data_IF_791374422705
#
_entry.id   IF_791374422705
#
_cell.length_a   1.000
_cell.length_b   1.000
_cell.length_c   1.000
_cell.angle_alpha   90.00
_cell.angle_beta   90.00
_cell.angle_gamma   90.00
#
_symmetry.space_group_name_H-M   'P 1'
#
loop_
_entity.id
_entity.type
_entity.pdbx_description
1 polymer ?
#
# COMPACT_ATOMS: atom_id res chain seq x y z
N UNK A 1 -26.98 38.99 -47.15
CA UNK A 1 -26.11 39.43 -46.49
C UNK A 1 -24.95 39.85 -46.99
N UNK A 2 -24.56 40.83 -47.62
CA UNK A 2 -22.95 41.16 -48.11
C UNK A 2 -22.18 40.43 -46.80
N UNK A 3 -21.51 39.64 -47.56
CA UNK A 3 -19.81 39.64 -46.65
C UNK A 3 -18.73 40.63 -47.28
N UNK A 4 -18.06 41.38 -46.32
CA UNK A 4 -17.21 41.75 -47.01
C UNK A 4 -16.07 41.81 -46.73
N UNK A 5 -14.91 40.53 -48.11
CA UNK A 5 -13.46 40.64 -47.34
C UNK A 5 -12.47 41.55 -47.82
N UNK A 6 -12.11 42.46 -46.51
CA UNK A 6 -11.25 43.20 -46.21
C UNK A 6 -9.68 42.31 -46.28
N UNK A 7 -9.26 42.25 -47.32
CA UNK A 7 -8.07 41.92 -47.27
C UNK A 7 -6.49 42.97 -46.96
N UNK A 8 -6.39 43.35 -46.28
CA UNK A 8 -5.45 44.49 -45.97
C UNK A 8 -3.93 43.69 -45.74
N UNK A 9 -2.60 43.82 -45.63
CA UNK A 9 -1.79 43.01 -45.96
C UNK A 9 -1.57 41.74 -45.17
N UNK A 10 -1.80 41.33 -44.29
CA UNK A 10 -1.69 40.75 -42.95
C UNK A 10 -2.23 40.10 -42.47
N UNK A 11 -4.02 40.45 -42.78
CA UNK A 11 -5.48 39.75 -41.74
C UNK A 11 -6.90 39.36 -43.07
N UNK A 12 -6.93 38.75 -42.44
CA UNK A 12 -8.58 37.88 -42.87
C UNK A 12 -9.40 38.03 -41.90
N UNK A 13 -10.28 39.37 -42.30
CA UNK A 13 -11.24 39.69 -41.30
C UNK A 13 -12.71 39.00 -42.33
N UNK A 14 -14.02 38.43 -41.35
CA UNK A 14 -14.76 38.17 -41.37
C UNK A 14 -16.36 39.30 -40.40
N UNK A 15 -16.68 40.22 -41.11
CA UNK A 15 -17.59 40.98 -40.31
C UNK A 15 -19.05 40.66 -41.17
N UNK A 16 -19.95 40.85 -40.42
CA UNK A 16 -21.48 41.21 -41.29
C UNK A 16 -21.52 42.59 -41.28
N UNK A 17 -21.52 43.33 -42.49
CA UNK A 17 -21.82 44.14 -43.13
C UNK A 17 -23.33 44.56 -42.97
N UNK A 18 -23.79 45.85 -42.39
CA UNK A 18 -25.00 45.99 -42.44
C UNK A 18 -24.95 47.73 -42.38
N UNK A 19 -25.92 48.19 -43.06
CA UNK A 19 -26.28 49.66 -43.92
C UNK A 19 -26.10 50.60 -42.56
N UNK A 20 -25.40 51.54 -43.11
CA UNK A 20 -25.21 53.20 -42.75
C UNK A 20 -25.58 53.65 -41.34
N UNK A 21 -25.87 52.86 -40.47
CA UNK A 21 -26.17 53.43 -38.88
C UNK A 21 -24.66 53.69 -38.12
N UNK A 22 -24.44 54.47 -37.54
CA UNK A 22 -22.90 54.77 -36.60
C UNK A 22 -23.17 53.59 -35.69
N UNK A 23 -21.79 52.58 -35.69
CA UNK A 23 -21.83 51.04 -35.32
C UNK A 23 -20.98 51.72 -33.93
N UNK A 24 -21.30 51.05 -33.17
CA UNK A 24 -20.39 50.49 -31.85
C UNK A 24 -20.07 49.58 -32.10
N UNK A 25 -18.56 49.75 -31.71
CA UNK A 25 -17.44 48.85 -32.85
C UNK A 25 -17.81 47.15 -31.76
N UNK A 26 -18.29 46.83 -33.10
CA UNK A 26 -18.75 44.96 -32.51
C UNK A 26 -17.23 44.66 -32.41
N UNK A 27 -16.46 44.34 -30.72
CA UNK A 27 -15.61 43.34 -30.78
C UNK A 27 -15.23 42.11 -30.95
N UNK A 28 -15.91 41.58 -31.88
CA UNK A 28 -16.46 39.89 -31.85
C UNK A 28 -16.00 39.56 -33.04
N UNK A 29 -14.14 39.99 -33.87
CA UNK A 29 -14.25 39.33 -34.96
C UNK A 29 -12.80 38.50 -34.71
N UNK A 30 -13.15 37.12 -35.82
CA UNK A 30 -12.28 35.95 -35.61
C UNK A 30 -10.82 36.86 -36.53
N UNK A 31 -10.20 36.75 -35.38
CA UNK A 31 -8.65 37.27 -36.52
C UNK A 31 -8.41 36.14 -36.62
N UNK A 32 -7.16 36.19 -38.09
CA UNK A 32 -6.35 35.47 -38.14
C UNK A 32 -5.18 36.31 -38.62
N UNK A 33 -4.21 36.03 -38.02
CA UNK A 33 -2.79 36.86 -38.48
C UNK A 33 -1.79 35.83 -38.48
N UNK A 34 -1.15 36.26 -40.32
CA UNK A 34 0.14 35.64 -40.05
C UNK A 34 1.37 36.50 -40.19
N UNK A 35 1.94 35.94 -38.92
CA UNK A 35 3.06 37.02 -38.23
C UNK A 35 4.20 36.12 -39.12
N UNK A 36 4.70 35.99 -40.55
CA UNK A 36 5.42 35.68 -41.12
C UNK A 36 6.67 34.65 -40.42
N UNK A 37 6.57 34.28 -39.12
CA UNK A 37 7.34 33.12 -38.35
C UNK A 37 6.30 31.85 -38.19
N UNK A 38 6.17 30.78 -39.02
CA UNK A 38 5.67 29.65 -39.01
C UNK A 38 4.64 29.15 -38.12
N UNK A 39 3.90 30.01 -37.24
CA UNK A 39 2.46 29.46 -36.55
C UNK A 39 1.65 31.13 -36.50
N UNK A 40 0.84 30.41 -37.62
CA UNK A 40 -0.56 30.85 -37.99
C UNK A 40 -1.63 31.17 -36.27
N UNK A 41 -1.84 32.64 -35.93
CA UNK A 41 -2.84 32.57 -34.94
C UNK A 41 -4.04 32.70 -35.08
N UNK A 42 -4.87 31.94 -34.73
CA UNK A 42 -6.45 32.01 -34.80
C UNK A 42 -6.65 32.95 -32.93
N UNK A 43 -7.36 33.81 -33.00
CA UNK A 43 -7.98 34.77 -32.13
C UNK A 43 -9.55 34.69 -31.91
N UNK A 44 -10.01 33.95 -30.66
CA UNK A 44 -11.11 34.13 -30.58
C UNK A 44 -11.42 34.72 -29.41
N UNK A 45 -12.44 35.46 -29.49
CA UNK A 45 -12.66 36.91 -28.41
C UNK A 45 -13.06 36.44 -26.94
N UNK A 46 -13.84 34.85 -26.64
CA UNK A 46 -14.26 34.39 -25.36
C UNK A 46 -14.49 33.09 -25.60
N UNK A 47 -15.27 32.40 -26.35
CA UNK A 47 -15.58 30.92 -26.14
C UNK A 47 -15.45 30.30 -27.61
N UNK A 48 -14.32 29.37 -27.69
CA UNK A 48 -14.90 28.58 -29.22
C UNK A 48 -15.98 27.21 -28.53
N UNK A 49 -16.82 27.22 -29.51
CA UNK A 49 -17.78 26.58 -29.46
C UNK A 49 -18.18 25.42 -30.31
N UNK A 50 -17.96 23.92 -29.80
CA UNK A 50 -18.16 23.23 -30.95
C UNK A 50 -20.16 22.75 -30.50
N UNK A 51 -20.87 22.81 -31.17
CA UNK A 51 -21.71 21.99 -30.89
C UNK A 51 -22.62 20.98 -32.03
N UNK A 52 -23.52 20.38 -31.67
CA UNK A 52 -24.36 19.33 -32.69
C UNK A 52 -25.30 20.37 -33.64
N UNK A 53 -25.86 19.81 -34.54
CA UNK A 53 -26.99 21.07 -35.46
C UNK A 53 -28.26 20.89 -34.56
N UNK A 54 -28.35 20.25 -33.77
CA UNK A 54 -29.58 20.70 -32.53
C UNK A 54 -29.21 21.78 -31.58
N UNK A 55 -27.90 22.19 -31.50
CA UNK A 55 -27.27 23.36 -30.26
C UNK A 55 -27.62 22.28 -28.84
N UNK A 56 -28.17 21.33 -29.15
CA UNK A 56 -28.47 20.51 -27.19
C UNK A 56 -27.05 19.96 -26.61
N UNK A 57 -26.25 19.55 -27.53
CA UNK A 57 -24.97 19.33 -27.17
C UNK A 57 -23.80 19.90 -27.22
N UNK A 58 -23.27 20.48 -26.50
CA UNK A 58 -21.19 21.16 -27.08
C UNK A 58 -20.57 20.78 -26.34
N UNK A 59 -19.41 21.29 -26.28
CA UNK A 59 -18.09 21.63 -25.68
C UNK A 59 -17.41 22.68 -26.05
N UNK A 60 -17.70 23.74 -24.61
CA UNK A 60 -16.94 25.01 -24.94
C UNK A 60 -15.06 25.00 -24.39
N UNK A 61 -14.40 25.78 -25.31
CA UNK A 61 -12.93 25.98 -24.90
C UNK A 61 -13.09 27.85 -24.97
N UNK A 62 -12.48 27.84 -23.53
CA UNK A 62 -12.57 29.64 -22.67
C UNK A 62 -11.60 30.01 -22.44
N UNK A 63 -10.75 30.59 -22.09
CA UNK A 63 -10.04 31.17 -21.20
C UNK A 63 -11.01 32.46 -20.13
N UNK A 64 -10.63 32.21 -18.56
CA UNK A 64 -11.42 33.24 -17.63
C UNK A 64 -11.10 34.00 -17.18
N UNK A 65 -9.52 34.56 -17.53
CA UNK A 65 -7.97 35.52 -17.26
C UNK A 65 -7.46 34.63 -16.51
N UNK A 66 -8.17 33.37 -15.42
CA UNK A 66 -7.28 32.89 -14.19
C UNK A 66 -6.55 31.64 -15.20
N UNK A 67 -7.49 30.78 -15.49
CA UNK A 67 -7.01 29.54 -16.30
C UNK A 67 -7.62 29.38 -17.83
N UNK A 68 -7.77 28.09 -18.21
CA UNK A 68 -7.95 27.34 -19.55
C UNK A 68 -8.95 26.89 -18.70
N UNK A 69 -10.00 26.45 -19.55
CA UNK A 69 -11.46 26.11 -19.43
C UNK A 69 -11.99 25.06 -20.62
N UNK A 70 -12.23 24.14 -20.21
CA UNK A 70 -12.97 22.92 -21.24
C UNK A 70 -14.18 22.62 -20.23
N UNK A 71 -15.60 23.04 -20.83
CA UNK A 71 -16.72 22.31 -20.35
C UNK A 71 -17.58 21.83 -21.24
N UNK A 72 -18.06 20.54 -21.08
CA UNK A 72 -19.16 19.86 -21.82
C UNK A 72 -20.31 19.64 -21.42
N UNK A 73 -21.63 19.80 -22.38
CA UNK A 73 -22.65 19.96 -21.80
C UNK A 73 -23.51 18.86 -22.98
N UNK A 74 -23.54 17.59 -22.19
CA UNK A 74 -24.95 16.63 -22.33
C UNK A 74 -23.49 15.75 -23.36
N UNK A 75 -22.45 16.13 -23.26
CA UNK A 75 -21.66 14.82 -24.25
C UNK A 75 -21.42 13.22 -23.57
N UNK A 76 -21.59 12.45 -24.62
CA UNK A 76 -21.92 11.23 -24.57
C UNK A 76 -20.19 10.42 -23.36
N UNK A 77 -19.16 10.97 -24.09
CA UNK A 77 -17.25 10.92 -23.72
C UNK A 77 -16.73 12.21 -24.33
N UNK A 78 -16.08 12.15 -23.24
CA UNK A 78 -14.87 12.91 -23.61
C UNK A 78 -13.42 12.62 -23.10
N UNK A 79 -12.34 11.99 -24.54
CA UNK A 79 -11.32 11.43 -25.17
C UNK A 79 -10.48 12.06 -24.45
N UNK A 80 -9.40 12.54 -24.03
CA UNK A 80 -8.20 12.78 -24.09
C UNK A 80 -6.68 11.28 -24.39
N UNK A 81 -6.35 11.46 -25.38
CA UNK A 81 -5.44 10.55 -25.84
C UNK A 81 -4.38 10.85 -25.89
N UNK A 82 -3.04 10.15 -25.93
CA UNK A 82 -1.83 10.52 -26.51
C UNK A 82 -0.82 11.44 -25.14
N UNK A 83 -1.34 11.55 -24.49
CA UNK A 83 -0.31 12.40 -23.30
C UNK A 83 0.23 11.40 -22.90
N UNK A 84 1.74 11.80 -22.36
CA UNK A 84 2.84 10.95 -21.63
C UNK A 84 2.44 11.30 -19.83
N UNK A 85 1.78 11.91 -19.78
CA UNK A 85 1.81 12.48 -18.57
C UNK A 85 0.55 13.31 -18.44
N UNK A 86 -0.36 13.50 -17.38
CA UNK A 86 -1.36 14.12 -17.00
C UNK A 86 -1.27 14.43 -15.62
N UNK A 87 -1.08 15.93 -15.35
CA UNK A 87 -0.28 16.62 -13.60
C UNK A 87 -1.61 17.30 -13.87
N UNK A 88 -2.00 16.53 -12.10
CA UNK A 88 -3.17 17.30 -11.38
C UNK A 88 -2.73 17.83 -10.54
N UNK A 89 -2.41 19.28 -10.30
CA UNK A 89 -1.48 20.49 -9.54
C UNK A 89 -2.39 20.31 -8.10
N UNK A 90 -1.81 20.05 -6.74
CA UNK A 90 -1.71 19.72 -5.68
C UNK A 90 -3.39 20.46 -4.84
N UNK A 91 -3.49 21.77 -5.31
CA UNK A 91 -4.43 22.69 -4.95
C UNK A 91 -5.90 22.80 -5.76
N UNK A 92 -5.81 21.32 -6.41
CA UNK A 92 -6.93 20.80 -7.47
C UNK A 92 -7.66 19.78 -6.84
N UNK A 93 -8.69 19.54 -6.09
CA UNK A 93 -9.47 18.29 -6.02
C UNK A 93 -9.91 17.60 -7.56
N UNK A 94 -10.12 16.35 -7.57
CA UNK A 94 -10.31 16.06 -8.48
C UNK A 94 -11.72 15.25 -7.89
N UNK A 95 -12.81 16.64 -8.17
CA UNK A 95 -14.08 15.92 -7.41
C UNK A 95 -15.55 15.26 -8.54
N UNK A 96 -14.65 14.09 -8.37
CA UNK A 96 -15.79 12.95 -9.27
C UNK A 96 -17.44 12.99 -8.58
N UNK A 97 -18.41 13.82 -9.31
CA UNK A 97 -20.09 13.85 -9.08
C UNK A 97 -20.52 12.60 -9.80
N UNK A 98 -20.72 11.72 -8.38
CA UNK A 98 -21.56 10.53 -9.14
C UNK A 98 -22.96 11.26 -9.55
N UNK A 99 -24.04 10.80 -10.19
CA UNK A 99 -25.10 11.13 -10.88
C UNK A 99 -25.32 9.75 -10.38
N UNK A 100 -26.68 9.58 -9.65
CA UNK A 100 -27.23 8.25 -8.91
C UNK A 100 -27.22 7.62 -9.88
N UNK A 101 -26.69 6.29 -10.20
CA UNK A 101 -27.19 5.05 -10.46
C UNK A 101 -26.23 4.58 -10.96
N UNK A 102 -24.68 4.65 -11.40
CA UNK A 102 -24.22 3.95 -12.39
C UNK A 102 -22.57 3.63 -11.31
N UNK A 103 -22.45 2.62 -11.42
CA UNK A 103 -20.93 2.29 -10.23
C UNK A 103 -20.12 2.71 -11.79
N UNK A 104 -19.70 3.65 -11.37
CA UNK A 104 -18.55 3.81 -12.67
C UNK A 104 -17.16 3.83 -11.71
N UNK A 105 -16.57 2.61 -12.39
CA UNK A 105 -14.97 2.17 -11.69
C UNK A 105 -13.95 3.31 -12.71
N UNK A 106 -14.09 4.86 -12.08
CA UNK A 106 -13.18 5.59 -13.14
C UNK A 106 -11.76 5.85 -12.28
N UNK A 107 -11.39 5.53 -11.76
CA UNK A 107 -10.00 5.35 -11.26
C UNK A 107 -10.00 4.34 -10.25
N UNK A 108 -9.19 3.21 -10.44
CA UNK A 108 -9.03 2.09 -9.55
C UNK A 108 -7.28 2.49 -9.89
N UNK A 109 -6.68 3.27 -8.76
CA UNK A 109 -5.34 3.13 -7.98
C UNK A 109 -5.81 1.63 -7.56
N UNK A 110 -5.15 0.82 -7.99
CA UNK A 110 -5.21 -0.96 -7.91
C UNK A 110 -4.59 -0.58 -6.30
N UNK A 111 -4.92 -0.65 -4.77
CA UNK A 111 -4.27 -0.39 -3.67
C UNK A 111 -2.61 -1.06 -3.51
N UNK A 112 -1.85 -0.55 -3.87
CA UNK A 112 -0.64 -1.00 -3.31
C UNK A 112 -0.58 -1.21 -2.26
N UNK A 113 -1.21 -0.75 -1.52
CA UNK A 113 -1.60 -1.92 0.06
C UNK A 113 -2.46 -2.87 0.06
N UNK A 114 -2.73 -3.45 -1.00
CA UNK A 114 -2.99 -4.76 -1.00
C UNK A 114 -2.10 -5.98 -1.60
N UNK A 115 -1.02 -5.15 -2.20
CA UNK A 115 0.14 -6.29 -1.97
C UNK A 115 0.54 -6.58 -0.58
N UNK A 116 -0.74 -7.22 0.36
CA UNK A 116 -0.32 -7.97 1.90
C UNK A 116 0.27 -8.38 1.40
N UNK A 117 1.29 -9.76 1.77
CA UNK A 117 1.91 -10.30 1.94
C UNK A 117 0.96 -11.72 1.61
N UNK A 118 1.37 -12.49 0.31
CA UNK A 118 0.30 -13.25 -0.51
C UNK A 118 0.60 -14.45 0.56
N UNK A 119 1.09 -14.71 1.24
CA UNK A 119 1.34 -15.32 2.76
C UNK A 119 0.34 -15.87 3.62
N UNK A 120 -0.28 -14.75 3.55
CA UNK A 120 -1.52 -13.86 4.96
C UNK A 120 -2.27 -15.29 4.99
N UNK A 121 -2.76 -16.06 3.93
CA UNK A 121 -3.87 -16.49 4.10
C UNK A 121 -3.88 -18.15 3.90
N UNK A 122 -2.93 -18.70 2.75
CA UNK A 122 -2.56 -20.22 2.66
C UNK A 122 -1.05 -20.75 2.57
N UNK A 123 -0.48 -20.04 3.11
CA UNK A 123 1.02 -20.43 3.75
C UNK A 123 1.49 -20.21 5.08
N UNK A 124 0.73 -19.61 6.07
CA UNK A 124 0.84 -19.49 6.96
C UNK A 124 0.02 -20.53 7.83
N UNK A 125 0.66 -21.50 8.68
CA UNK A 125 -0.08 -22.29 9.32
C UNK A 125 -0.13 -21.50 10.99
N UNK A 126 0.62 -20.59 11.55
CA UNK A 126 0.36 -20.01 12.82
C UNK A 126 0.42 -18.46 12.84
N UNK A 127 -0.32 -17.67 13.16
CA UNK A 127 0.11 -16.75 13.02
C UNK A 127 -0.96 -16.09 13.97
N UNK A 128 -0.05 -15.13 14.80
CA UNK A 128 -0.33 -14.75 16.49
C UNK A 128 0.35 -12.84 16.06
N UNK A 129 -0.81 -12.25 16.12
CA UNK A 129 -0.66 -10.35 15.75
C UNK A 129 -0.71 -10.16 17.44
N UNK A 130 -0.85 -10.89 18.58
CA UNK A 130 -1.36 -10.22 19.92
C UNK A 130 -1.96 -8.94 20.15
N UNK A 131 -2.89 -8.86 19.43
CA UNK A 131 -4.04 -7.44 19.74
C UNK A 131 -5.30 -8.52 20.50
N UNK A 132 -4.83 -7.58 21.56
CA UNK A 132 -6.03 -7.49 22.77
C UNK A 132 -6.29 -6.65 23.89
N UNK A 133 -6.43 -6.69 25.06
CA UNK A 133 -6.30 -6.06 26.55
C UNK A 133 -5.11 -6.33 27.07
N UNK A 134 -4.25 -5.41 27.41
CA UNK A 134 -3.86 -5.50 28.44
C UNK A 134 -4.03 -6.68 29.54
N UNK A 135 -3.07 -7.31 30.33
CA UNK A 135 -3.41 -8.55 31.03
C UNK A 135 -3.74 -9.80 30.63
N UNK A 136 -4.30 -10.11 28.97
CA UNK A 136 -4.97 -10.87 28.58
C UNK A 136 -4.05 -12.04 29.22
N UNK A 137 -4.54 -12.95 29.50
CA UNK A 137 -3.81 -14.30 29.81
C UNK A 137 -4.04 -15.42 28.69
N UNK A 138 -4.91 -15.19 27.66
CA UNK A 138 -5.05 -16.19 26.17
C UNK A 138 -6.19 -15.58 25.52
N UNK A 139 -5.22 -16.38 24.07
CA UNK A 139 -5.45 -15.39 22.64
C UNK A 139 -6.09 -16.13 21.56
N UNK A 140 -6.17 -16.16 20.87
CA UNK A 140 -7.19 -16.65 19.66
C UNK A 140 -6.10 -16.08 18.94
N UNK A 141 -5.42 -17.17 18.04
CA UNK A 141 -4.84 -17.01 16.55
C UNK A 141 -5.73 -16.34 15.38
N UNK A 142 -4.57 -15.68 14.56
CA UNK A 142 -4.89 -14.78 13.78
C UNK A 142 -5.05 -16.01 12.36
N UNK A 143 -4.40 -16.66 12.40
CA UNK A 143 -4.69 -17.60 10.98
C UNK A 143 -5.92 -18.32 10.86
N UNK A 144 -5.88 -19.07 9.92
CA UNK A 144 -7.97 -19.70 9.44
C UNK A 144 -7.91 -20.62 9.96
N UNK A 145 -7.58 -21.33 11.43
CA UNK A 145 -7.49 -21.81 11.78
C UNK A 145 -7.55 -21.80 12.89
N UNK A 146 -7.96 -20.36 13.83
CA UNK A 146 -8.18 -19.62 14.41
C UNK A 146 -8.15 -20.35 16.20
N UNK A 147 -6.87 -20.54 16.54
CA UNK A 147 -6.23 -21.61 17.61
C UNK A 147 -6.79 -21.04 18.63
N UNK A 148 -7.07 -21.76 20.16
CA UNK A 148 -7.08 -20.89 21.36
C UNK A 148 -5.31 -20.83 21.71
N UNK A 149 -4.99 -20.03 22.27
CA UNK A 149 -3.30 -19.77 22.45
C UNK A 149 -3.70 -19.79 24.38
N UNK A 150 -2.56 -20.38 25.25
CA UNK A 150 -2.76 -19.82 26.45
C UNK A 150 -1.61 -19.92 26.93
N UNK A 151 -1.59 -18.83 27.90
CA UNK A 151 -0.02 -18.17 28.12
C UNK A 151 0.19 -18.61 29.80
N UNK A 152 1.41 -18.54 30.04
CA UNK A 152 1.68 -19.66 31.23
C UNK A 152 2.56 -19.39 32.03
N UNK A 153 2.50 -19.13 33.51
CA UNK A 153 3.06 -18.95 34.05
C UNK A 153 2.91 -17.40 34.39
N UNK A 154 3.48 -16.28 34.29
CA UNK A 154 3.26 -14.90 34.45
C UNK A 154 3.10 -14.24 32.89
N UNK A 155 3.22 -14.94 32.10
CA UNK A 155 3.22 -14.39 30.39
C UNK A 155 1.85 -13.61 30.24
N UNK A 156 1.58 -12.73 29.63
CA UNK A 156 0.59 -11.87 29.15
C UNK A 156 0.52 -10.80 28.26
N UNK A 157 -0.67 -10.25 27.39
CA UNK A 157 -0.57 -9.48 26.92
C UNK A 157 -0.43 -7.94 27.48
N UNK A 158 0.36 -7.04 27.31
CA UNK A 158 1.25 -6.20 27.39
C UNK A 158 0.89 -4.61 26.73
N UNK A 159 1.00 -3.91 27.10
CA UNK A 159 1.07 -2.32 26.23
C UNK A 159 1.91 -1.22 26.64
N UNK A 160 2.77 -1.54 27.66
CA UNK A 160 3.55 -0.75 28.48
C UNK A 160 5.22 -0.26 27.53
N UNK A 161 5.16 -1.64 26.46
CA UNK A 161 6.10 -1.26 25.65
C UNK A 161 5.16 -1.00 24.06
N UNK A 162 5.30 -0.22 23.54
CA UNK A 162 5.23 0.70 22.19
C UNK A 162 5.07 -0.84 21.24
N UNK A 163 4.36 -1.58 20.69
CA UNK A 163 4.11 -2.67 20.28
C UNK A 163 3.92 -2.55 18.67
N UNK A 164 4.80 -3.18 17.91
CA UNK A 164 5.52 -3.40 15.99
C UNK A 164 4.19 -3.18 15.66
N UNK A 165 4.08 -2.42 14.20
CA UNK A 165 3.23 -2.41 13.50
C UNK A 165 2.10 -1.94 13.92
N UNK A 166 2.02 -0.64 14.63
CA UNK A 166 1.01 -0.16 15.26
C UNK A 166 0.03 -1.14 16.05
N UNK A 167 0.21 -2.09 16.66
CA UNK A 167 -0.36 -3.21 17.48
C UNK A 167 -0.61 -2.27 19.04
N UNK A 168 -1.91 -2.45 19.26
CA UNK A 168 -2.20 -2.45 20.47
C UNK A 168 -0.99 -2.78 21.82
N UNK A 169 -1.01 -4.25 21.87
CA UNK A 169 -0.53 -4.89 23.00
C UNK A 169 0.85 -5.53 22.04
N UNK A 170 1.71 -6.51 22.96
CA UNK A 170 2.19 -7.68 22.38
C UNK A 170 2.75 -8.64 23.52
N UNK A 171 2.96 -9.46 23.23
CA UNK A 171 3.25 -10.67 24.15
C UNK A 171 4.57 -10.33 24.91
N UNK A 172 4.26 -10.31 26.86
CA UNK A 172 4.89 -10.36 27.72
C UNK A 172 5.88 -11.34 28.10
N UNK A 173 7.10 -11.37 27.84
CA UNK A 173 7.60 -12.78 28.40
C UNK A 173 8.74 -12.30 29.53
N UNK A 174 8.37 -12.11 30.59
CA UNK A 174 9.81 -11.70 31.72
C UNK A 174 10.35 -12.38 32.03
N UNK A 175 10.76 -14.36 31.80
CA UNK A 175 11.58 -14.81 32.28
C UNK A 175 11.04 -15.56 33.42
N UNK A 176 9.97 -15.46 34.11
CA UNK A 176 9.43 -16.51 35.03
C UNK A 176 8.04 -17.23 35.13
N UNK A 177 9.40 -18.18 34.49
CA UNK A 177 8.17 -19.82 33.83
C UNK A 177 7.12 -19.22 33.15
N UNK A 178 7.04 -18.49 32.15
CA UNK A 178 6.25 -18.02 30.94
C UNK A 178 6.64 -19.10 29.95
N UNK A 179 5.31 -19.37 28.88
CA UNK A 179 5.47 -19.62 28.07
C UNK A 179 3.78 -19.87 27.40
N UNK A 180 4.34 -20.14 26.07
CA UNK A 180 2.70 -20.58 25.14
C UNK A 180 2.33 -21.75 24.85
N UNK A 181 1.35 -22.26 25.23
CA UNK A 181 0.48 -23.51 24.82
C UNK A 181 -0.47 -23.03 23.84
N UNK A 182 -0.84 -24.47 23.17
CA UNK A 182 -1.68 -24.50 22.39
C UNK A 182 -2.63 -25.71 22.42
N UNK A 183 -3.10 -26.31 21.60
CA UNK A 183 -3.42 -27.66 21.54
C UNK A 183 -2.81 -28.25 20.22
N UNK A 184 -2.24 -29.39 20.01
CA UNK A 184 -1.30 -30.17 18.94
C UNK A 184 -1.81 -29.96 17.66
N UNK A 185 -1.25 -29.95 16.58
CA UNK A 185 -2.25 -29.55 15.40
C UNK A 185 -0.99 -30.24 14.35
N UNK A 186 -1.71 -30.70 13.22
CA UNK A 186 -0.18 -31.41 12.80
C UNK A 186 -0.18 -30.64 11.81
N UNK A 187 -0.35 -29.23 11.30
CA UNK A 187 0.44 -28.20 10.62
C UNK A 187 1.50 -27.48 11.35
N UNK A 188 1.03 -27.43 12.77
CA UNK A 188 2.25 -27.10 13.30
C UNK A 188 4.03 -28.11 13.14
N UNK A 189 3.35 -29.20 13.07
CA UNK A 189 4.68 -30.24 13.31
C UNK A 189 5.95 -29.77 11.98
N UNK A 190 6.46 -28.95 12.41
CA UNK A 190 8.02 -29.28 11.96
C UNK A 190 8.63 -30.07 10.96
N UNK A 191 8.37 -30.82 9.79
CA UNK A 191 8.53 -32.30 9.29
C UNK A 191 10.11 -31.64 9.09
N UNK A 192 10.71 -32.19 8.64
CA UNK A 192 12.35 -32.17 7.78
C UNK A 192 12.52 -32.39 6.22
N UNK A 193 11.48 -32.27 5.74
CA UNK A 193 11.23 -32.30 4.30
C UNK A 193 10.65 -31.20 3.65
N UNK A 194 9.76 -30.77 4.36
CA UNK A 194 9.26 -29.63 3.75
C UNK A 194 9.92 -28.68 4.33
N UNK A 195 9.70 -27.26 2.99
CA UNK A 195 10.59 -26.11 3.34
C UNK A 195 9.61 -25.10 4.53
N UNK A 196 10.01 -24.54 5.43
CA UNK A 196 9.05 -24.19 6.40
C UNK A 196 9.78 -22.31 7.03
N UNK A 197 9.19 -21.70 7.30
CA UNK A 197 9.65 -19.96 7.90
C UNK A 197 9.28 -19.77 9.29
N UNK A 198 9.97 -19.91 10.50
CA UNK A 198 9.77 -18.88 11.36
C UNK A 198 10.32 -17.64 11.52
N UNK A 199 8.90 -16.97 11.57
CA UNK A 199 9.58 -14.99 11.65
C UNK A 199 8.41 -14.53 12.68
N UNK A 200 9.32 -13.29 13.00
CA UNK A 200 8.38 -12.79 14.35
C UNK A 200 9.32 -11.52 14.76
N UNK A 201 8.75 -10.48 15.42
CA UNK A 201 9.10 -9.32 15.71
C UNK A 201 9.61 -9.79 17.75
N UNK A 202 10.95 -9.15 17.82
CA UNK A 202 10.99 -9.64 19.49
C UNK A 202 11.99 -8.12 19.93
N UNK A 203 11.70 -7.78 21.64
CA UNK A 203 12.75 -6.81 22.21
C UNK A 203 13.17 -7.56 23.11
N UNK A 204 14.25 -7.29 23.90
CA UNK A 204 14.66 -7.78 25.14
C UNK A 204 14.61 -7.01 25.77
N UNK A 205 15.08 -6.91 27.37
CA UNK A 205 15.00 -5.78 28.57
C UNK A 205 16.56 -5.85 29.01
N UNK A 206 17.10 -7.53 29.03
CA UNK A 206 18.47 -7.08 29.06
C UNK A 206 19.46 -8.52 28.19
N UNK A 207 20.76 -8.22 28.59
CA UNK A 207 21.62 -8.85 28.18
C UNK A 207 21.17 -10.68 28.09
N UNK A 208 21.92 -10.95 26.96
CA UNK A 208 21.27 -13.03 27.54
C UNK A 208 22.66 -13.42 28.25
N UNK A 209 22.11 -14.44 28.88
CA UNK A 209 23.19 -15.55 29.26
C UNK A 209 23.56 -16.74 28.52
N UNK A 210 22.14 -17.44 28.17
CA UNK A 210 21.54 -17.70 26.93
C UNK A 210 20.38 -18.03 26.68
N UNK A 211 19.50 -17.31 26.39
CA UNK A 211 18.03 -17.08 26.35
C UNK A 211 17.59 -17.77 25.10
N UNK A 212 16.62 -18.79 25.67
CA UNK A 212 15.76 -19.40 24.55
C UNK A 212 14.61 -18.30 24.07
N UNK A 213 14.33 -17.99 22.98
CA UNK A 213 13.53 -17.28 22.34
C UNK A 213 12.17 -17.96 22.08
N UNK A 214 12.06 -18.46 21.36
CA UNK A 214 11.35 -19.74 20.93
C UNK A 214 11.72 -21.46 21.39
N UNK A 215 10.73 -22.18 21.75
CA UNK A 215 11.30 -23.33 21.71
C UNK A 215 10.25 -24.40 21.75
N UNK A 216 10.79 -25.30 20.44
CA UNK A 216 9.42 -26.46 20.51
C UNK A 216 9.22 -27.43 21.49
N UNK A 217 8.97 -27.76 22.57
CA UNK A 217 9.03 -28.88 23.41
C UNK A 217 7.76 -29.98 22.67
N UNK A 218 8.54 -30.82 22.12
CA UNK A 218 7.46 -31.88 21.70
C UNK A 218 6.83 -32.51 22.97
N UNK A 219 5.85 -32.46 22.82
CA UNK A 219 4.59 -33.26 24.20
C UNK A 219 4.82 -34.58 24.50
N UNK A 220 5.70 -34.97 24.24
CA UNK A 220 6.29 -36.60 24.51
C UNK A 220 6.85 -36.44 25.66
N UNK A 221 6.54 -36.70 26.74
CA UNK A 221 6.65 -37.03 28.07
C UNK A 221 7.82 -38.27 27.95
N UNK A 222 9.10 -37.66 28.48
CA UNK A 222 10.51 -38.09 28.61
C UNK A 222 11.22 -38.05 26.63
N UNK A 223 10.79 -37.70 26.37
CA UNK A 223 12.08 -37.28 25.07
C UNK A 223 12.01 -35.66 25.34
N UNK A 224 14.05 -35.85 25.91
CA UNK A 224 14.66 -34.41 26.16
C UNK A 224 14.36 -33.04 25.42
N UNK A 225 14.08 -33.68 23.66
CA UNK A 225 14.44 -32.95 22.82
C UNK A 225 13.72 -32.03 21.92
N UNK A 226 14.06 -30.54 22.09
CA UNK A 226 13.03 -29.91 21.16
C UNK A 226 13.26 -30.07 20.17
N UNK A 227 12.36 -30.18 18.80
CA UNK A 227 12.57 -30.13 17.52
C UNK A 227 13.30 -29.27 17.47
N UNK A 228 12.92 -27.94 17.77
CA UNK A 228 13.49 -26.55 16.95
C UNK A 228 13.72 -25.46 18.60
N UNK A 229 14.57 -25.08 18.23
CA UNK A 229 14.91 -23.85 19.06
C UNK A 229 15.32 -22.33 18.23
N UNK A 230 15.04 -21.25 18.50
CA UNK A 230 15.66 -20.07 18.39
C UNK A 230 15.79 -19.54 19.79
N UNK A 231 17.44 -19.06 19.90
CA UNK A 231 18.11 -18.68 21.23
C UNK A 231 18.73 -17.53 21.03
N UNK A 232 19.29 -16.82 22.16
CA UNK A 232 20.16 -16.44 22.14
C UNK A 232 21.45 -16.81 22.43
N UNK A 233 22.98 -16.66 21.85
CA UNK A 233 24.12 -16.86 22.57
C UNK A 233 24.34 -15.78 23.58
N UNK A 234 25.43 -16.06 24.14
CA UNK A 234 26.44 -15.74 25.71
C UNK A 234 26.82 -14.34 24.69
N UNK A 235 26.73 -14.41 23.55
CA UNK A 235 27.47 -12.15 22.70
C UNK A 235 26.14 -12.01 22.12
N UNK A 236 25.08 -12.33 22.36
CA UNK A 236 23.90 -11.68 22.23
C UNK A 236 23.34 -11.69 20.41
N UNK A 237 24.34 -12.73 19.94
CA UNK A 237 23.67 -13.50 18.42
C UNK A 237 22.84 -14.12 18.61
N UNK A 238 21.61 -13.82 17.48
CA UNK A 238 20.56 -14.72 17.47
C UNK A 238 21.36 -16.28 16.61
N UNK A 239 20.68 -17.49 17.41
CA UNK A 239 20.98 -18.71 16.82
C UNK A 239 19.61 -19.78 16.48
N UNK A 240 19.92 -20.39 15.97
CA UNK A 240 18.80 -21.34 15.35
C UNK A 240 19.39 -22.79 15.86
N UNK A 241 18.91 -24.07 16.22
CA UNK A 241 18.76 -25.07 16.14
C UNK A 241 18.10 -26.37 15.63
N UNK A 242 18.20 -26.90 15.09
CA UNK A 242 17.18 -28.34 14.99
C UNK A 242 17.90 -29.48 14.91
N UNK A 243 17.14 -30.34 16.02
CA UNK A 243 16.95 -31.47 16.66
C UNK A 243 16.05 -33.26 15.60
N UNK A 244 16.83 -33.85 15.26
CA UNK A 244 16.67 -35.24 14.98
C UNK A 244 16.96 -36.35 15.46
N UNK A 245 16.35 -37.12 16.32
CA UNK A 245 16.44 -38.05 17.40
C UNK A 245 17.29 -38.10 17.91
N UNK A 246 17.35 -36.78 19.25
CA UNK A 246 18.50 -36.94 19.74
C UNK A 246 19.88 -36.42 19.66
N UNK A 247 20.20 -35.87 18.50
CA UNK A 247 21.17 -34.75 17.88
C UNK A 247 20.67 -33.51 17.27
N UNK A 248 21.99 -32.69 17.65
CA UNK A 248 21.96 -31.41 16.83
C UNK A 248 22.17 -31.56 15.40
N UNK A 249 21.07 -31.23 14.22
CA UNK A 249 21.42 -31.28 13.07
C UNK A 249 22.29 -30.27 12.64
N UNK A 250 21.86 -28.80 12.41
CA UNK A 250 22.08 -28.09 11.98
C UNK A 250 22.33 -26.48 12.87
N UNK A 251 23.37 -25.99 13.21
CA UNK A 251 23.34 -24.90 13.77
C UNK A 251 23.65 -23.23 13.03
N UNK A 252 22.95 -22.32 12.53
CA UNK A 252 22.75 -21.43 12.42
C UNK A 252 23.15 -20.33 13.47
N UNK A 253 24.26 -19.42 13.60
CA UNK A 253 24.35 -18.53 14.17
C UNK A 253 24.70 -17.25 13.39
N UNK A 254 24.11 -16.67 13.47
CA UNK A 254 24.08 -14.98 13.37
C UNK A 254 24.98 -14.54 13.30
N UNK A 255 25.48 -13.32 12.57
CA UNK A 255 26.98 -12.31 13.39
C UNK A 255 26.35 -11.00 13.71
N UNK A 256 24.83 -10.81 13.89
CA UNK A 256 24.61 -9.72 14.10
C UNK A 256 24.22 -9.76 15.13
N UNK A 257 24.91 -8.88 16.45
CA UNK A 257 24.56 -8.71 17.71
C UNK A 257 23.01 -8.05 17.75
N UNK A 258 22.24 -8.27 19.03
CA UNK A 258 20.81 -7.92 19.09
C UNK A 258 21.02 -6.84 20.25
N UNK A 259 20.46 -5.58 20.12
CA UNK A 259 20.59 -4.60 21.20
C UNK A 259 19.22 -4.98 21.98
N UNK A 260 19.46 -4.58 23.17
CA UNK A 260 18.11 -4.43 24.68
C UNK A 260 17.58 -3.13 23.57
N UNK A 261 16.22 -3.10 24.40
CA UNK A 261 15.15 -2.25 24.18
C UNK A 261 14.85 -1.70 23.00
N UNK A 262 15.29 -2.57 22.10
CA UNK A 262 14.73 -2.16 20.29
C UNK A 262 14.62 -3.44 19.75
N UNK A 263 13.36 -3.57 19.46
CA UNK A 263 12.63 -4.41 17.88
C UNK A 263 13.33 -4.88 16.92
N UNK A 264 13.66 -5.98 17.08
CA UNK A 264 14.26 -6.89 15.60
C UNK A 264 13.15 -7.69 15.01
N UNK A 265 13.57 -7.67 13.79
CA UNK A 265 12.65 -8.70 12.83
C UNK A 265 13.66 -9.69 12.89
N UNK A 266 13.55 -11.24 13.46
CA UNK A 266 13.86 -12.46 13.02
C UNK A 266 13.30 -13.29 11.92
N UNK A 267 13.67 -13.57 10.92
CA UNK A 267 13.60 -15.43 10.41
C UNK A 267 14.42 -16.13 10.22
N UNK A 268 13.56 -17.16 10.81
CA UNK A 268 14.51 -18.19 10.20
C UNK A 268 13.84 -19.28 9.29
N UNK A 269 14.30 -19.51 7.92
CA UNK A 269 13.92 -20.25 6.78
C UNK A 269 14.78 -21.66 6.86
N UNK A 270 13.90 -22.62 6.78
CA UNK A 270 14.81 -24.20 6.89
C UNK A 270 14.39 -23.88 4.97
N UNK A 271 15.27 -24.57 4.25
CA UNK A 271 15.09 -25.10 2.74
C UNK A 271 15.88 -26.37 2.63
N UNK A 272 15.44 -27.72 2.25
CA UNK A 272 15.86 -28.68 1.93
C UNK A 272 17.17 -29.19 3.13
N UNK A 273 16.17 -28.83 4.35
CA UNK A 273 17.13 -29.20 5.64
C UNK A 273 18.36 -28.30 5.73
N UNK A 274 18.70 -27.52 4.96
CA UNK A 274 19.68 -26.42 5.05
C UNK A 274 18.73 -25.31 6.01
N UNK A 275 19.53 -24.83 7.65
CA UNK A 275 18.70 -23.08 7.70
C UNK A 275 19.51 -21.82 7.40
N UNK A 276 18.84 -20.92 7.04
CA UNK A 276 19.45 -19.51 6.81
C UNK A 276 18.74 -18.68 7.86
N UNK A 277 19.35 -17.61 8.47
CA UNK A 277 18.83 -16.91 9.40
C UNK A 277 19.56 -15.12 9.05
N UNK A 278 17.91 -14.61 8.93
CA UNK A 278 17.27 -13.35 8.98
C UNK A 278 17.43 -12.53 10.09
N UNK A 279 18.15 -11.39 9.85
CA UNK A 279 18.03 -10.36 11.23
C UNK A 279 18.32 -9.14 11.21
#
# INVERSE_FOLDING_TARGET
GNWIIANTDDQFRIETATSTAPETPVEQAVIIERTGTAIDRVEFPQVVRISDSGLTDWGDFYHDSTDFNSDFTLTADWNIAGLSSLVVDKDTSVNWLNDVSASIKMLAFEDFITSGDAYWNTGTELLLWFEGADEDTTYTSDDTNARTVTFIGTAKLDDAVTPKYNATTSLLLDGNSDGVSLAYDAGLFFNNSEDHTVEFFFQRSAAAVTDRIIMQANGVTGSVWPNFQIHLSTTDAVAANTWRNGGVLTDVTGTTVTTIDTWHHLAVVWVNADNELFL
#
